data_IF_361185224058
#
_entry.id   IF_361185224058
#
_cell.length_a   1.000
_cell.length_b   1.000
_cell.length_c   1.000
_cell.angle_alpha   90.00
_cell.angle_beta   90.00
_cell.angle_gamma   90.00
#
_symmetry.space_group_name_H-M   'P 1'
#
loop_
_entity.id
_entity.type
_entity.pdbx_description
1 polymer ?
#
# COMPACT_ATOMS: atom_id res chain seq x y z
N UNK A 1 5.23 10.23 -17.78
CA UNK A 1 3.79 10.39 -16.86
C UNK A 1 4.11 9.60 -15.78
N UNK A 2 3.46 10.85 -14.57
CA UNK A 2 3.84 9.75 -13.11
C UNK A 2 2.93 9.35 -12.22
N UNK A 3 2.92 7.89 -12.03
CA UNK A 3 1.83 7.21 -11.75
C UNK A 3 1.64 8.18 -9.73
N UNK A 4 0.28 8.53 -9.91
CA UNK A 4 0.20 8.39 -8.46
C UNK A 4 -0.17 7.63 -7.68
N UNK A 5 0.93 6.97 -6.44
CA UNK A 5 0.57 6.43 -5.46
C UNK A 5 -0.75 7.33 -5.26
N UNK A 6 -1.86 5.83 -4.57
CA UNK A 6 -2.60 6.00 -3.35
C UNK A 6 -1.91 6.25 -2.45
N UNK A 7 -1.94 7.44 -1.64
CA UNK A 7 -1.94 6.93 -0.27
C UNK A 7 -2.94 6.28 0.79
N UNK A 8 -2.67 5.10 0.91
CA UNK A 8 -3.71 4.21 1.82
C UNK A 8 -2.72 4.63 3.51
N UNK A 9 -3.58 5.64 4.17
CA UNK A 9 -3.32 5.49 5.66
C UNK A 9 -2.93 4.28 6.20
N UNK A 10 -2.51 4.65 7.38
CA UNK A 10 -1.60 3.34 8.25
C UNK A 10 -3.16 2.81 8.83
N UNK A 11 -4.46 2.78 8.79
CA UNK A 11 -5.46 1.88 9.25
C UNK A 11 -5.66 0.81 8.64
N UNK A 12 -5.75 0.49 7.91
CA UNK A 12 -6.12 -0.94 7.41
C UNK A 12 -5.47 -2.00 7.22
N UNK A 13 -4.08 -2.32 8.25
CA UNK A 13 -3.47 -3.43 8.81
C UNK A 13 -3.80 -4.30 9.71
N UNK A 14 -5.70 -4.06 10.26
CA UNK A 14 -5.97 -4.32 11.70
C UNK A 14 -6.82 -5.39 10.63
N UNK A 15 -7.72 -4.65 9.53
CA UNK A 15 -9.02 -5.17 9.27
C UNK A 15 -9.14 -6.24 8.36
N UNK A 16 -8.23 -6.66 8.05
CA UNK A 16 -7.91 -7.90 7.53
C UNK A 16 -7.96 -9.46 8.31
N UNK A 17 -7.76 -8.89 9.45
CA UNK A 17 -8.11 -10.10 10.56
C UNK A 17 -9.86 -10.33 10.76
N UNK A 18 -9.79 -10.72 9.81
CA UNK A 18 -11.69 -11.02 9.79
C UNK A 18 -12.33 -11.04 11.16
N UNK A 19 -12.89 -10.17 11.84
CA UNK A 19 -13.60 -10.30 12.87
C UNK A 19 -14.97 -10.43 11.91
N UNK A 20 -15.64 -11.55 11.44
CA UNK A 20 -17.24 -11.28 11.04
C UNK A 20 -17.81 -10.92 12.38
N UNK A 21 -18.13 -9.90 12.24
CA UNK A 21 -18.97 -9.08 13.39
C UNK A 21 -20.19 -9.95 12.72
N UNK A 22 -20.70 -10.30 13.85
CA UNK A 22 -21.91 -11.46 13.68
C UNK A 22 -23.31 -9.78 13.12
N UNK A 23 -23.39 -9.66 11.74
CA UNK A 23 -24.34 -8.96 11.45
C UNK A 23 -25.65 -9.89 11.32
N UNK A 24 -26.63 -9.18 12.55
CA UNK A 24 -27.94 -10.04 13.03
C UNK A 24 -28.33 -10.74 12.01
N UNK A 25 -27.98 -11.66 11.76
CA UNK A 25 -28.11 -12.81 10.21
C UNK A 25 -29.32 -12.70 8.92
N UNK A 26 -28.88 -11.11 8.90
CA UNK A 26 -30.44 -10.61 8.14
C UNK A 26 -29.52 -10.52 6.54
N UNK A 27 -29.77 -11.26 5.37
CA UNK A 27 -29.30 -10.83 4.27
C UNK A 27 -30.54 -10.84 3.81
N UNK A 28 -29.77 -9.54 2.62
CA UNK A 28 -29.17 -8.85 2.17
C UNK A 28 -28.51 -7.78 3.21
N UNK A 29 -27.95 -7.52 3.49
CA UNK A 29 -27.23 -6.64 4.38
C UNK A 29 -25.78 -5.52 4.22
N UNK A 30 -26.45 -3.93 4.62
CA UNK A 30 -25.05 -2.98 4.56
C UNK A 30 -24.42 -3.17 5.92
N UNK A 31 -22.80 -2.73 5.28
CA UNK A 31 -21.97 -2.17 5.98
C UNK A 31 -21.61 -1.19 5.37
N UNK A 32 -20.47 -0.50 5.82
CA UNK A 32 -19.72 0.46 5.62
C UNK A 32 -18.11 0.36 6.53
N UNK A 33 -16.71 0.48 5.96
CA UNK A 33 -15.56 0.67 6.83
C UNK A 33 -15.27 2.51 6.48
N UNK A 34 -15.16 2.98 7.41
CA UNK A 34 -14.62 4.66 6.91
C UNK A 34 -13.11 4.61 7.78
N UNK A 35 -12.40 5.71 7.02
CA UNK A 35 -11.03 5.92 7.62
C UNK A 35 -10.83 7.29 7.32
N UNK A 36 -10.88 8.59 8.11
CA UNK A 36 -10.66 9.76 7.93
C UNK A 36 -9.37 10.25 8.70
N UNK A 37 -8.51 10.69 7.71
CA UNK A 37 -6.94 11.24 8.53
C UNK A 37 -7.53 12.77 7.94
N UNK A 38 -6.31 13.68 9.04
CA UNK A 38 -6.16 14.93 8.56
C UNK A 38 -4.61 15.33 8.66
N UNK A 39 -3.60 15.37 7.52
CA UNK A 39 -2.29 14.96 7.95
C UNK A 39 -1.63 16.27 7.38
N UNK A 40 -0.65 16.84 8.12
CA UNK A 40 0.00 18.10 8.02
C UNK A 40 1.93 17.26 7.67
N UNK A 41 2.20 17.60 6.45
CA UNK A 41 3.16 17.19 6.03
C UNK A 41 4.70 18.86 6.24
N UNK A 42 5.10 18.60 6.30
CA UNK A 42 6.69 19.68 6.36
C UNK A 42 7.85 18.58 5.40
N UNK A 43 8.55 19.26 4.50
CA UNK A 43 9.32 18.72 3.72
C UNK A 43 10.75 20.15 3.87
N UNK A 44 11.79 19.79 4.18
CA UNK A 44 12.85 20.61 3.80
C UNK A 44 13.81 19.79 2.80
N UNK A 45 13.72 20.77 1.62
CA UNK A 45 14.62 20.10 0.38
C UNK A 45 15.88 21.00 0.89
N UNK A 46 17.17 19.66 0.30
CA UNK A 46 18.34 20.48 0.43
C UNK A 46 18.97 20.04 -0.60
N UNK A 47 18.96 21.16 -1.87
CA UNK A 47 19.91 20.89 -3.30
C UNK A 47 21.64 22.09 -2.94
N UNK A 48 22.28 21.29 -3.31
CA UNK A 48 23.81 21.47 -3.23
C UNK A 48 23.56 23.18 -4.00
N UNK A 49 24.41 23.71 -2.80
CA UNK A 49 24.56 25.50 -3.89
C UNK A 49 23.23 26.29 -4.17
N UNK A 50 22.30 25.81 -3.35
CA UNK A 50 20.68 26.54 -3.38
C UNK A 50 19.96 26.95 -2.00
N UNK A 51 19.57 27.70 -2.08
CA UNK A 51 18.57 27.48 -0.59
C UNK A 51 17.59 26.63 -0.12
N UNK A 52 18.03 26.68 1.34
CA UNK A 52 16.40 25.47 1.80
C UNK A 52 15.34 25.86 1.24
N UNK A 53 14.66 25.07 0.34
CA UNK A 53 13.48 25.21 -0.25
C UNK A 53 12.55 24.48 0.96
N UNK A 54 11.50 24.95 1.90
CA UNK A 54 10.68 24.70 2.56
C UNK A 54 9.19 24.11 2.03
N UNK A 55 8.48 23.18 2.13
CA UNK A 55 7.37 22.97 1.30
C UNK A 55 6.39 22.30 3.05
N UNK A 56 5.35 22.94 2.63
CA UNK A 56 4.43 22.54 4.01
C UNK A 56 3.32 22.27 3.33
N UNK A 57 2.40 20.95 3.18
CA UNK A 57 0.72 20.62 2.80
C UNK A 57 0.48 19.85 3.51
N UNK A 58 -0.99 20.85 3.74
CA UNK A 58 -2.18 19.86 5.12
C UNK A 58 -3.10 19.25 3.84
N UNK A 59 -3.49 18.40 4.62
CA UNK A 59 -4.64 17.43 3.52
C UNK A 59 -5.37 16.93 4.41
N UNK A 60 -6.67 16.06 3.62
CA UNK A 60 -7.47 15.40 4.42
C UNK A 60 -7.71 14.04 3.49
N UNK A 61 -7.34 13.00 4.19
CA UNK A 61 -7.44 11.69 3.44
C UNK A 61 -8.47 10.92 4.05
N UNK A 62 -9.45 10.38 3.14
CA UNK A 62 -10.68 10.01 3.23
C UNK A 62 -10.95 8.44 2.63
N UNK A 63 -10.84 7.30 3.55
CA UNK A 63 -10.98 6.35 2.52
C UNK A 63 -12.68 5.73 3.25
N UNK A 64 -13.36 5.30 1.83
CA UNK A 64 -14.53 4.61 2.64
C UNK A 64 -14.72 3.47 1.46
N UNK A 65 -15.21 2.47 2.04
CA UNK A 65 -15.78 1.32 1.86
C UNK A 65 -16.78 0.75 2.32
N UNK A 66 -18.37 0.29 1.32
CA UNK A 66 -19.51 -0.04 1.41
C UNK A 66 -19.67 -1.25 0.77
N UNK A 67 -20.24 -2.24 1.59
CA UNK A 67 -19.89 -3.64 1.59
C UNK A 67 -21.79 -3.86 1.23
N UNK A 68 -22.06 -3.75 0.18
CA UNK A 68 -23.35 -4.78 0.14
C UNK A 68 -23.21 -6.21 0.57
N UNK A 69 -23.45 -7.27 1.35
CA UNK A 69 -23.43 -8.89 1.71
C UNK A 69 -24.89 -8.88 0.96
N UNK A 70 -24.50 -10.21 -0.08
CA UNK A 70 -25.99 -10.61 -0.55
C UNK A 70 -25.82 -11.90 -0.06
N UNK A 71 -25.23 -12.68 0.38
CA UNK A 71 -25.21 -14.01 1.37
C UNK A 71 -23.92 -13.98 2.29
N UNK A 72 -23.53 -14.72 3.14
CA UNK A 72 -23.07 -15.18 4.35
C UNK A 72 -21.41 -15.10 3.78
N UNK A 73 -21.05 -15.21 1.99
CA UNK A 73 -20.37 -15.35 1.41
C UNK A 73 -19.61 -14.75 0.43
N UNK A 74 -21.33 -13.79 -0.36
CA UNK A 74 -20.93 -13.00 -1.46
C UNK A 74 -21.19 -11.41 -1.15
N UNK A 75 -20.27 -10.57 -1.64
CA UNK A 75 -20.27 -9.11 -1.29
C UNK A 75 -20.36 -8.62 -2.57
N UNK A 76 -20.78 -7.54 -2.56
CA UNK A 76 -20.16 -6.43 -3.54
C UNK A 76 -19.44 -5.36 -2.66
N UNK A 77 -18.37 -4.95 -2.98
CA UNK A 77 -17.82 -3.36 -2.23
C UNK A 77 -17.26 -2.33 -3.45
N UNK A 78 -17.82 -1.25 -2.84
CA UNK A 78 -17.28 0.33 -3.49
C UNK A 78 -16.28 0.84 -2.49
N UNK A 79 -15.05 0.72 -3.18
CA UNK A 79 -14.26 2.24 -2.09
C UNK A 79 -14.03 3.24 -2.99
N UNK A 80 -13.94 4.15 -2.22
CA UNK A 80 -13.75 5.42 -2.27
C UNK A 80 -12.44 5.90 -1.64
N UNK A 81 -11.89 6.70 -2.17
CA UNK A 81 -10.92 7.87 -1.77
C UNK A 81 -10.91 8.98 -2.04
N UNK A 82 -11.20 10.16 -1.11
CA UNK A 82 -10.93 11.69 -1.24
C UNK A 82 -9.46 12.27 -0.79
N UNK A 83 -8.47 12.17 -1.34
CA UNK A 83 -7.61 12.72 -0.93
C UNK A 83 -6.74 13.66 -2.14
N UNK A 84 -4.86 14.10 -2.06
CA UNK A 84 -4.61 15.38 -2.96
C UNK A 84 -4.32 14.41 -4.36
N UNK A 85 -4.96 15.16 -5.43
CA UNK A 85 -4.70 14.69 -6.58
C UNK A 85 -3.91 15.15 -7.62
N UNK A 86 -3.29 16.37 -7.12
CA UNK A 86 -1.82 16.97 -7.35
C UNK A 86 -0.63 17.20 -6.59
N UNK A 87 0.31 17.08 -6.78
CA UNK A 87 1.23 17.06 -6.21
C UNK A 87 1.77 18.63 -5.37
N UNK A 88 2.14 19.00 -4.69
CA UNK A 88 3.03 19.86 -4.00
C UNK A 88 3.99 20.24 -4.30
N UNK A 89 4.43 21.60 -5.35
CA UNK A 89 5.89 21.73 -5.62
C UNK A 89 6.69 22.13 -4.34
N UNK A 90 7.87 21.79 -4.76
CA UNK A 90 8.81 22.68 -3.65
C UNK A 90 8.65 24.12 -3.30
N UNK A 91 8.79 24.49 -1.98
CA UNK A 91 8.57 25.75 -1.71
C UNK A 91 6.97 26.10 -1.74
N UNK A 92 6.10 25.18 -2.09
CA UNK A 92 5.13 25.49 -1.83
C UNK A 92 3.89 25.25 -0.81
N UNK A 93 3.39 26.29 0.09
CA UNK A 93 2.36 25.99 1.56
C UNK A 93 1.20 25.78 0.91
N UNK A 94 0.92 24.53 1.08
CA UNK A 94 -0.55 24.48 0.71
C UNK A 94 -1.68 23.89 2.07
N UNK A 95 -2.90 24.09 2.37
CA UNK A 95 -3.80 23.88 3.24
C UNK A 95 -4.86 23.35 1.95
N UNK A 96 -5.46 21.99 2.77
CA UNK A 96 -6.48 21.42 2.17
C UNK A 96 -6.65 21.50 0.46
N UNK A 97 -5.88 22.21 -0.55
CA UNK A 97 -5.91 22.25 -1.85
C UNK A 97 -5.51 21.01 -2.67
N UNK A 98 -5.98 20.95 -3.72
CA UNK A 98 -5.89 19.58 -4.60
C UNK A 98 -6.25 18.31 -4.84
N UNK A 99 -7.81 18.57 -4.31
CA UNK A 99 -8.30 17.39 -3.14
C UNK A 99 -8.83 16.58 -4.88
N UNK A 100 -9.15 15.46 -4.53
CA UNK A 100 -9.86 14.71 -5.36
C UNK A 100 -10.51 13.74 -5.02
N UNK A 101 -11.97 13.21 -5.46
CA UNK A 101 -12.60 11.91 -4.94
C UNK A 101 -12.43 10.53 -6.15
N UNK A 102 -11.93 9.55 -5.82
CA UNK A 102 -11.54 8.51 -6.70
C UNK A 102 -12.18 7.44 -6.45
N UNK A 103 -12.71 6.77 -7.34
CA UNK A 103 -13.22 5.41 -6.81
C UNK A 103 -12.09 4.36 -7.06
N UNK A 104 -11.51 3.90 -5.99
CA UNK A 104 -10.67 2.85 -5.90
C UNK A 104 -11.21 1.28 -6.56
N UNK A 105 -11.97 1.03 -5.79
CA UNK A 105 -12.85 -0.73 -5.59
C UNK A 105 -14.03 -0.64 -6.21
N UNK A 106 -14.41 -1.24 -7.32
CA UNK A 106 -15.59 -1.77 -7.72
C UNK A 106 -15.92 -3.37 -7.78
N UNK A 107 -16.31 -3.75 -7.17
CA UNK A 107 -16.30 -5.40 -7.11
C UNK A 107 -16.76 -6.48 -6.50
N UNK A 108 -17.50 -7.00 -6.81
CA UNK A 108 -17.81 -8.32 -6.25
C UNK A 108 -16.63 -9.25 -6.04
N UNK A 109 -17.02 -9.76 -4.40
CA UNK A 109 -16.22 -10.62 -3.66
C UNK A 109 -16.65 -11.77 -3.10
N UNK A 110 -16.34 -12.84 -3.54
CA UNK A 110 -16.78 -14.20 -2.52
C UNK A 110 -15.69 -15.19 -1.52
N UNK A 111 -16.22 -15.37 -0.70
CA UNK A 111 -15.04 -15.36 0.47
C UNK A 111 -15.71 -17.25 1.02
N UNK A 112 -15.47 -17.98 0.39
CA UNK A 112 -15.52 -19.24 1.16
C UNK A 112 -14.45 -19.41 1.91
N UNK A 113 -14.73 -20.68 2.81
CA UNK A 113 -13.72 -21.22 3.91
C UNK A 113 -12.32 -21.59 3.28
N UNK A 114 -12.11 -22.12 2.04
CA UNK A 114 -10.95 -22.52 1.29
C UNK A 114 -10.73 -21.56 0.15
N UNK A 115 -11.55 -21.08 -0.25
CA UNK A 115 -11.41 -20.26 -1.46
C UNK A 115 -11.66 -18.81 -1.60
N UNK A 116 -11.19 -17.80 -2.20
CA UNK A 116 -11.90 -16.79 -2.31
C UNK A 116 -11.64 -16.41 -3.74
N UNK A 117 -12.41 -15.67 -4.30
CA UNK A 117 -12.82 -14.77 -5.95
C UNK A 117 -13.25 -13.63 -5.49
N UNK A 118 -12.97 -12.46 -6.05
CA UNK A 118 -12.80 -11.15 -6.38
C UNK A 118 -12.67 -10.91 -7.90
N UNK A 119 -13.51 -10.28 -8.49
CA UNK A 119 -14.04 -9.51 -9.81
C UNK A 119 -14.46 -8.09 -9.72
N UNK A 120 -14.04 -7.44 -10.73
CA UNK A 120 -14.15 -6.28 -11.03
C UNK A 120 -12.86 -5.49 -10.75
N UNK A 121 -13.03 -3.88 -10.13
CA UNK A 121 -12.08 -2.71 -10.49
C UNK A 121 -11.66 -2.99 -8.45
N UNK A 122 -9.97 -3.73 -8.80
CA UNK A 122 -9.72 -4.02 -7.34
C UNK A 122 -7.89 -4.01 -7.26
N UNK A 123 -7.37 -3.55 -6.05
CA UNK A 123 -5.97 -3.67 -6.02
C UNK A 123 -5.27 -5.27 -5.98
N UNK A 124 -4.64 -5.40 -7.03
CA UNK A 124 -4.19 -6.57 -7.12
C UNK A 124 -2.91 -6.66 -6.23
N UNK A 125 -2.98 -8.13 -5.10
CA UNK A 125 -2.50 -8.15 -4.32
C UNK A 125 -0.68 -8.97 -4.83
N UNK A 126 0.29 -7.49 -4.51
CA UNK A 126 1.47 -7.83 -4.58
C UNK A 126 2.70 -6.75 -3.81
N UNK A 127 2.92 -7.71 -3.02
CA UNK A 127 4.07 -7.20 -2.32
C UNK A 127 3.27 -6.31 -0.50
N UNK A 128 3.97 -6.19 0.22
CA UNK A 128 3.43 -6.03 1.88
C UNK A 128 3.87 -4.76 2.59
N UNK A 129 5.02 -3.89 1.68
CA UNK A 129 5.73 -3.07 2.51
C UNK A 129 4.74 -1.62 2.85
N UNK A 130 3.75 -1.49 1.86
CA UNK A 130 3.28 -0.54 1.36
C UNK A 130 1.83 -0.53 2.75
N UNK A 131 1.36 -1.64 3.39
CA UNK A 131 0.61 -1.95 4.77
C UNK A 131 1.70 -2.50 5.90
N UNK A 132 2.60 -2.89 5.54
CA UNK A 132 3.53 -3.48 7.04
C UNK A 132 4.36 -3.02 7.14
N UNK A 133 5.13 -1.90 6.23
CA UNK A 133 5.90 -1.17 6.97
C UNK A 133 5.43 0.53 7.54
N UNK A 134 5.68 0.08 8.74
CA UNK A 134 4.83 1.69 9.84
C UNK A 134 5.62 2.93 9.06
N UNK A 135 4.82 4.24 8.86
CA UNK A 135 5.24 5.23 8.81
C UNK A 135 4.58 6.37 7.70
N UNK A 136 4.56 7.70 7.65
CA UNK A 136 3.53 7.99 6.56
C UNK A 136 4.18 8.66 5.34
N UNK A 137 5.35 8.45 5.23
CA UNK A 137 5.62 8.26 3.89
C UNK A 137 6.22 7.11 3.49
N UNK A 138 6.72 6.09 3.69
CA UNK A 138 6.71 4.88 3.62
C UNK A 138 5.93 4.36 2.51
N UNK A 139 4.61 4.66 2.55
CA UNK A 139 3.90 4.09 1.85
C UNK A 139 3.81 4.16 0.18
N UNK A 140 3.92 5.82 0.04
CA UNK A 140 4.70 6.43 -0.71
C UNK A 140 5.23 6.36 -1.80
N UNK A 141 6.75 5.95 -0.97
CA UNK A 141 7.84 5.66 -1.70
C UNK A 141 7.98 3.88 -2.20
N UNK A 142 7.06 3.39 -1.47
CA UNK A 142 6.90 1.52 -2.35
C UNK A 142 5.59 1.52 -3.37
N UNK A 143 5.14 2.81 -2.89
CA UNK A 143 3.94 2.50 -3.94
C UNK A 143 4.41 2.35 -5.19
N UNK A 144 5.49 2.83 -5.81
CA UNK A 144 5.55 2.30 -7.67
C UNK A 144 5.87 0.87 -8.00
N UNK A 145 5.67 -0.02 -7.52
CA UNK A 145 5.37 -1.55 -7.47
C UNK A 145 3.89 -1.81 -7.40
N UNK A 146 2.89 -1.06 -5.96
CA UNK A 146 1.78 -2.04 -6.19
C UNK A 146 1.29 -1.16 -7.20
N UNK A 147 -0.19 -2.29 -7.53
CA UNK A 147 -0.76 -2.09 -8.68
C UNK A 147 -2.43 -1.76 -8.17
N UNK A 148 -2.63 -0.32 -7.65
CA UNK A 148 -3.97 -0.19 -7.64
C UNK A 148 -5.22 0.02 -8.58
N UNK A 149 -6.29 -0.11 -8.04
CA UNK A 149 -7.17 0.41 -9.07
C UNK A 149 -7.77 -0.86 -10.11
N UNK A 150 -7.22 -2.04 -10.33
CA UNK A 150 -6.76 -2.56 -11.91
C UNK A 150 -8.23 -3.19 -12.03
N UNK A 151 -8.72 -3.21 -13.24
CA UNK A 151 -9.89 -4.32 -13.15
C UNK A 151 -9.47 -5.84 -14.22
N UNK A 152 -10.28 -6.49 -13.22
CA UNK A 152 -9.64 -8.57 -13.64
C UNK A 152 -10.41 -9.26 -12.58
N UNK A 153 -9.21 -10.07 -12.44
CA UNK A 153 -10.51 -11.12 -11.32
C UNK A 153 -9.18 -11.35 -10.91
N UNK A 154 -9.18 -11.91 -9.02
CA UNK A 154 -8.03 -13.10 -8.65
C UNK A 154 -8.80 -13.61 -7.85
N UNK A 155 -8.11 -15.05 -7.64
CA UNK A 155 -8.41 -16.37 -6.97
C UNK A 155 -7.10 -16.50 -6.23
N UNK A 156 -7.70 -17.05 -5.06
CA UNK A 156 -6.78 -17.53 -4.25
C UNK A 156 -7.57 -19.02 -3.51
N UNK A 157 -6.77 -19.61 -2.84
CA UNK A 157 -6.87 -21.47 -2.38
C UNK A 157 -5.95 -21.07 -1.51
N UNK A 158 -6.45 -21.26 0.03
CA UNK A 158 -6.10 -22.11 1.11
C UNK A 158 -5.96 -23.52 1.35
N UNK A 159 -4.97 -23.92 1.64
CA UNK A 159 -4.06 -25.33 2.26
C UNK A 159 -4.14 -25.02 3.60
N UNK A 160 -5.07 -25.81 4.50
CA UNK A 160 -4.51 -25.87 5.87
C UNK A 160 -4.15 -27.00 6.37
N UNK A 161 -3.02 -26.97 6.55
CA UNK A 161 -1.89 -28.46 7.19
C UNK A 161 -1.70 -28.21 8.53
N UNK A 162 -1.98 -29.20 9.19
CA UNK A 162 -1.35 -28.96 10.73
C UNK A 162 0.28 -28.74 11.07
N UNK A 163 0.79 -29.26 9.75
CA UNK A 163 2.36 -29.41 9.89
C UNK A 163 3.14 -28.53 9.89
N UNK A 164 2.50 -27.90 8.41
CA UNK A 164 3.28 -26.90 7.58
C UNK A 164 2.26 -25.12 7.82
N UNK A 165 1.28 -25.16 8.43
CA UNK A 165 0.49 -24.39 8.63
C UNK A 165 -0.64 -23.84 6.68
N UNK A 166 -0.27 -22.76 7.13
CA UNK A 166 -1.35 -22.09 5.51
C UNK A 166 -0.56 -21.67 4.64
N UNK A 167 -1.19 -22.52 3.50
CA UNK A 167 -0.27 -21.49 2.25
C UNK A 167 -1.75 -21.66 1.22
N UNK A 168 -1.62 -20.49 1.38
CA UNK A 168 -2.66 -19.67 0.63
C UNK A 168 -2.11 -18.94 -0.75
N UNK A 169 -1.89 -19.59 -2.22
CA UNK A 169 -1.39 -19.43 -3.66
C UNK A 169 -3.11 -18.35 -3.90
N UNK A 170 -2.25 -17.54 -4.77
CA UNK A 170 -3.70 -16.67 -5.56
C UNK A 170 -2.84 -16.52 -6.87
N UNK A 171 -3.93 -16.24 -8.21
CA UNK A 171 -3.84 -16.01 -9.14
C UNK A 171 -4.79 -14.87 -9.80
N UNK A 172 -3.67 -13.58 -10.47
CA UNK A 172 -4.87 -12.41 -10.69
C UNK A 172 -4.73 -12.46 -12.09
N UNK A 173 -5.85 -11.83 -12.84
CA UNK A 173 -5.68 -11.72 -14.68
C UNK A 173 -6.39 -10.07 -14.23
N UNK A 174 -5.63 -9.04 -14.99
CA UNK A 174 -6.31 -7.80 -14.83
C UNK A 174 -5.62 -7.02 -16.17
N UNK A 175 -5.97 -5.33 -16.25
CA UNK A 175 -5.81 -4.76 -17.40
C UNK A 175 -5.57 -3.43 -16.16
N UNK A 176 -5.02 -2.32 -16.95
CA UNK A 176 -5.54 -1.04 -16.29
C UNK A 176 -6.66 -0.16 -16.34
N UNK A 177 -7.60 -0.26 -15.49
CA UNK A 177 -8.83 0.39 -15.55
C UNK A 177 -8.35 1.90 -16.60
N UNK A 178 -9.21 1.84 -17.81
CA UNK A 178 -9.70 3.18 -18.77
C UNK A 178 -11.07 3.35 -18.72
N UNK A 179 -11.67 3.09 -17.75
CA UNK A 179 -12.97 3.87 -17.64
C UNK A 179 -13.34 5.08 -17.28
N UNK A 180 -14.32 5.54 -16.78
CA UNK A 180 -14.50 6.86 -16.11
C UNK A 180 -14.44 6.77 -14.97
N UNK A 181 -13.98 5.44 -14.08
CA UNK A 181 -13.77 5.09 -12.72
C UNK A 181 -11.99 5.63 -12.86
N UNK A 182 -11.62 5.76 -13.53
CA UNK A 182 -10.19 6.21 -13.41
C UNK A 182 -9.83 7.47 -13.29
N UNK A 183 -10.55 8.76 -13.38
CA UNK A 183 -10.46 9.79 -13.07
C UNK A 183 -11.09 10.14 -11.48
N UNK A 184 -10.50 11.37 -11.35
CA UNK A 184 -11.02 11.96 -9.66
C UNK A 184 -12.70 12.60 -10.44
N UNK A 185 -13.45 12.64 -9.60
CA UNK A 185 -14.50 13.02 -9.68
C UNK A 185 -14.97 14.77 -9.18
N UNK A 186 -14.47 15.30 -8.07
CA UNK A 186 -14.38 16.36 -7.34
C UNK A 186 -13.30 17.36 -8.05
N UNK A 187 -12.30 17.36 -7.99
CA UNK A 187 -11.13 17.56 -8.89
C UNK A 187 -10.79 16.84 -10.41
N UNK A 188 -11.14 16.96 -11.45
CA UNK A 188 -11.13 16.07 -12.55
C UNK A 188 -9.68 16.21 -12.90
N UNK A 189 -8.71 15.20 -12.66
CA UNK A 189 -7.84 14.25 -13.48
C UNK A 189 -8.01 13.72 -14.69
N UNK A 190 -6.72 13.27 -15.25
CA UNK A 190 -6.82 12.56 -16.94
C UNK A 190 -7.38 11.76 -16.83
N UNK A 191 -8.69 10.78 -17.10
CA UNK A 191 -8.76 9.79 -17.44
C UNK A 191 -7.77 9.25 -18.25
N UNK A 192 -7.22 8.01 -17.48
CA UNK A 192 -6.46 7.11 -18.10
C UNK A 192 -6.95 6.73 -19.89
N UNK A 193 -6.21 6.73 -20.42
CA UNK A 193 -6.76 6.39 -22.04
C UNK A 193 -5.52 5.12 -23.05
N UNK A 194 -5.83 4.02 -23.59
CA UNK A 194 -5.02 3.20 -23.58
C UNK A 194 -3.87 4.07 -24.84
N UNK A 195 -4.14 4.86 -25.31
CA UNK A 195 -3.19 5.62 -25.85
C UNK A 195 -2.30 6.20 -25.44
N UNK A 196 -2.69 6.46 -24.24
CA UNK A 196 -1.23 7.00 -22.70
C UNK A 196 -0.09 6.10 -23.01
N UNK A 197 -0.21 4.27 -23.67
CA UNK A 197 0.60 3.34 -23.49
C UNK A 197 1.30 3.18 -22.10
N UNK A 198 2.63 2.43 -22.01
CA UNK A 198 2.72 1.92 -20.62
C UNK A 198 2.42 0.33 -20.38
N UNK A 199 2.99 -0.24 -19.66
CA UNK A 199 2.60 -1.08 -19.12
C UNK A 199 1.34 -1.49 -18.04
N UNK A 200 0.63 -2.55 -18.56
CA UNK A 200 -0.64 -2.59 -18.07
C UNK A 200 -1.79 -2.25 -19.16
N UNK A 201 -1.46 -1.33 -19.77
CA UNK A 201 -2.48 -0.47 -20.26
C UNK A 201 -2.66 -1.13 -21.43
N UNK A 202 -2.77 -2.44 -21.39
CA UNK A 202 -3.46 -2.88 -23.35
C UNK A 202 -4.78 -2.81 -23.14
N UNK A 203 -5.87 -2.90 -22.54
CA UNK A 203 -7.35 -2.40 -23.50
C UNK A 203 -7.44 -4.39 -22.84
N UNK A 204 -7.02 -4.96 -22.37
CA UNK A 204 -7.28 -6.95 -22.56
C UNK A 204 -6.62 -7.33 -20.68
N UNK A 205 -6.95 -8.19 -20.67
CA UNK A 205 -7.20 -9.23 -19.25
C UNK A 205 -6.03 -9.52 -19.57
N UNK A 206 -4.82 -9.65 -20.11
CA UNK A 206 -3.48 -10.47 -20.29
C UNK A 206 -2.69 -10.44 -19.10
N UNK A 207 -2.42 -9.08 -18.74
CA UNK A 207 -1.53 -9.18 -17.32
C UNK A 207 -1.84 -10.17 -15.96
N UNK A 208 -0.82 -10.62 -15.34
CA UNK A 208 -0.97 -11.99 -14.55
C UNK A 208 0.15 -11.37 -13.60
N UNK A 209 -0.46 -11.92 -12.11
CA UNK A 209 0.20 -12.11 -11.02
C UNK A 209 0.10 -13.19 -10.30
N UNK A 210 1.05 -13.85 -9.91
CA UNK A 210 1.27 -15.23 -8.96
C UNK A 210 1.81 -15.04 -7.86
N UNK A 211 0.93 -14.93 -6.54
CA UNK A 211 1.29 -14.70 -5.46
C UNK A 211 1.45 -16.28 -4.16
N UNK A 212 2.15 -16.28 -3.45
CA UNK A 212 1.95 -17.68 -2.51
C UNK A 212 2.51 -17.00 -1.45
N UNK A 213 1.54 -16.49 -0.57
CA UNK A 213 1.61 -16.64 1.08
C UNK A 213 1.67 -17.66 2.06
N UNK A 214 2.49 -17.61 2.54
CA UNK A 214 2.31 -18.75 3.73
C UNK A 214 2.65 -17.98 5.22
N UNK A 215 1.60 -18.83 6.05
CA UNK A 215 1.66 -18.63 7.17
C UNK A 215 2.14 -19.84 8.39
N UNK A 216 3.11 -19.76 8.45
CA UNK A 216 3.55 -20.75 9.60
C UNK A 216 2.61 -21.40 10.79
N UNK A 217 3.16 -22.82 11.03
CA UNK A 217 2.12 -23.32 11.54
C UNK A 217 1.70 -22.92 13.42
N UNK A 218 1.33 -23.26 14.07
CA UNK A 218 1.72 -23.28 15.65
C UNK A 218 2.79 -23.54 16.40
N UNK A 219 3.81 -24.00 15.74
CA UNK A 219 4.99 -24.57 16.48
C UNK A 219 5.85 -23.13 16.07
N UNK A 220 5.48 -21.89 14.89
CA UNK A 220 5.99 -20.76 14.72
C UNK A 220 5.19 -20.00 14.25
N UNK A 221 4.66 -19.51 15.57
CA UNK A 221 3.22 -19.11 14.85
C UNK A 221 3.96 -17.50 14.98
N UNK A 222 2.83 -17.21 14.13
CA UNK A 222 2.82 -15.53 13.70
C UNK A 222 4.37 -15.12 12.63
N UNK A 223 4.79 -15.97 12.08
CA UNK A 223 5.62 -15.58 11.09
C UNK A 223 5.17 -16.07 9.74
N UNK A 224 4.74 -15.04 8.97
CA UNK A 224 4.47 -14.90 7.25
C UNK A 224 5.29 -14.97 6.18
N UNK A 225 5.44 -15.46 5.44
CA UNK A 225 6.15 -15.20 4.12
C UNK A 225 5.12 -15.28 2.89
N UNK A 226 5.67 -14.17 1.95
CA UNK A 226 4.96 -13.90 0.97
C UNK A 226 6.29 -14.01 -0.67
N UNK A 227 6.05 -15.33 -1.59
CA UNK A 227 6.25 -14.54 -2.51
C UNK A 227 5.89 -14.53 -4.03
N UNK A 228 5.94 -13.73 -4.80
CA UNK A 228 5.51 -13.85 -5.57
C UNK A 228 6.14 -13.22 -7.18
N UNK A 229 5.14 -13.59 -8.34
CA UNK A 229 6.10 -12.66 -9.59
C UNK A 229 4.84 -12.58 -10.49
N UNK A 230 5.01 -11.41 -11.31
CA UNK A 230 4.07 -10.78 -12.00
C UNK A 230 4.30 -10.09 -13.36
N UNK A 231 3.62 -9.94 -14.21
CA UNK A 231 4.08 -9.87 -15.57
C UNK A 231 3.25 -8.90 -16.20
N UNK A 232 3.51 -7.62 -16.73
CA UNK A 232 2.54 -6.45 -17.55
C UNK A 232 2.88 -6.62 -19.01
N UNK A 233 1.89 -6.72 -19.70
CA UNK A 233 1.97 -6.39 -21.34
C UNK A 233 2.63 -5.08 -21.00
N UNK A 234 3.30 -4.70 -21.93
CA UNK A 234 3.16 -3.22 -22.69
C UNK A 234 2.19 -3.06 -23.34
N UNK A 235 1.36 -2.10 -23.29
CA UNK A 235 0.12 -1.01 -24.06
C UNK A 235 0.79 -1.07 -25.40
N UNK A 236 0.22 0.02 -25.67
CA UNK A 236 0.04 0.63 -27.35
C UNK A 236 1.18 1.51 -27.57
N UNK A 237 2.25 1.36 -28.71
CA UNK A 237 3.38 1.88 -28.30
C UNK A 237 2.78 3.77 -28.71
N UNK A 238 3.23 4.21 -27.75
CA UNK A 238 3.02 6.11 -27.67
C UNK A 238 4.21 6.58 -28.59
N UNK A 239 4.24 7.35 -29.56
CA UNK A 239 5.03 8.19 -29.51
C UNK A 239 6.57 8.42 -29.15
N UNK A 240 5.98 8.24 -27.65
CA UNK A 240 7.23 8.88 -26.81
C UNK A 240 7.98 7.29 -26.37
N UNK A 241 7.28 5.99 -26.61
CA UNK A 241 8.44 4.94 -26.56
C UNK A 241 7.70 3.72 -27.64
N UNK A 242 8.65 3.71 -28.85
CA UNK A 242 8.08 2.98 -29.83
C UNK A 242 9.16 1.78 -29.60
N UNK A 243 9.59 1.48 -28.72
CA UNK A 243 10.31 -0.01 -27.95
C UNK A 243 9.75 -0.41 -26.78
N UNK A 244 8.98 -0.33 -26.25
CA UNK A 244 8.29 -0.93 -25.15
C UNK A 244 9.00 -2.06 -24.87
N UNK A 245 8.72 -2.67 -23.96
CA UNK A 245 9.39 -4.07 -23.41
C UNK A 245 8.00 -4.26 -22.60
N UNK A 246 7.59 -5.61 -21.99
CA UNK A 246 7.13 -5.87 -20.93
C UNK A 246 7.92 -6.06 -19.98
N UNK A 247 7.00 -5.40 -18.64
CA UNK A 247 7.27 -5.09 -17.23
C UNK A 247 7.12 -6.68 -16.68
N UNK A 248 8.47 -6.64 -15.87
CA UNK A 248 7.94 -8.12 -14.88
C UNK A 248 8.76 -7.96 -13.58
N UNK A 249 7.75 -8.20 -12.53
CA UNK A 249 8.09 -8.03 -11.06
C UNK A 249 8.78 -9.38 -10.55
N UNK A 250 8.92 -9.47 -9.10
CA UNK A 250 9.41 -10.41 -8.02
C UNK A 250 9.48 -10.03 -6.35
N UNK A 251 9.07 -10.17 -5.97
CA UNK A 251 8.48 -10.29 -4.55
C UNK A 251 8.82 -11.10 -3.47
N UNK A 252 9.45 -10.92 -2.63
CA UNK A 252 9.98 -11.73 -1.43
C UNK A 252 9.52 -10.87 -0.56
N UNK A 253 9.01 -11.63 0.87
CA UNK A 253 8.56 -10.91 1.93
C UNK A 253 8.45 -11.83 3.06
N UNK A 254 9.25 -11.34 4.42
CA UNK A 254 8.97 -12.17 5.59
C UNK A 254 8.33 -10.88 6.77
N UNK A 255 7.73 -11.58 7.14
CA UNK A 255 6.91 -10.90 8.56
C UNK A 255 6.58 -11.78 10.06
N UNK A 256 7.47 -11.22 11.00
CA UNK A 256 7.24 -12.01 12.25
C UNK A 256 7.09 -11.01 13.54
N UNK A 257 6.00 -11.58 13.97
CA UNK A 257 5.41 -11.30 15.36
C UNK A 257 6.03 -11.70 16.16
N UNK A 258 7.07 -11.17 17.28
CA UNK A 258 7.40 -12.13 18.32
C UNK A 258 6.26 -10.86 19.51
N UNK A 259 5.55 -11.65 20.44
CA UNK A 259 5.15 -11.51 21.41
C UNK A 259 5.38 -11.62 22.80
N UNK A 260 5.80 -10.91 23.95
CA UNK A 260 6.50 -10.84 24.87
C UNK A 260 5.36 -9.79 26.16
N UNK A 261 5.78 -10.71 27.00
CA UNK A 261 5.10 -10.17 28.47
C UNK A 261 6.17 -9.16 29.25
N UNK A 262 6.09 -7.62 29.04
CA UNK A 262 7.02 -7.09 29.90
C UNK A 262 7.43 -7.20 31.30
N UNK A 263 8.72 -7.02 31.25
CA UNK A 263 8.89 -7.32 32.75
C UNK A 263 9.43 -6.26 33.50
N UNK A 264 9.19 -6.06 34.68
CA UNK A 264 9.54 -5.05 35.92
C UNK A 264 10.94 -4.16 35.31
N UNK A 265 11.80 -4.68 34.81
CA UNK A 265 12.66 -3.61 34.22
C UNK A 265 12.64 -2.77 33.10
N UNK A 266 11.51 -3.18 32.16
CA UNK A 266 11.30 -2.09 31.22
C UNK A 266 10.20 -0.83 31.96
N UNK A 267 9.95 -0.96 33.08
CA UNK A 267 9.70 0.29 33.84
C UNK A 267 7.97 -0.12 34.50
N UNK A 268 7.84 0.61 35.63
CA UNK A 268 6.14 -0.01 36.38
C UNK A 268 5.14 0.25 35.25
N UNK A 269 5.18 1.60 34.30
CA UNK A 269 4.27 1.42 33.04
C UNK A 269 3.88 0.31 32.42
N UNK A 270 4.63 -0.29 31.78
CA UNK A 270 4.98 -1.68 30.91
C UNK A 270 4.53 -2.83 31.43
N UNK A 271 5.10 -2.62 32.90
CA UNK A 271 5.24 -4.10 33.70
C UNK A 271 3.71 -4.78 33.87
N UNK A 272 4.39 -6.27 33.08
CA UNK A 272 2.73 -7.20 32.76
C UNK A 272 1.99 -6.60 31.73
N UNK A 273 2.23 -6.05 30.73
CA UNK A 273 1.54 -5.49 29.59
C UNK A 273 2.17 -6.82 29.01
N UNK A 274 1.50 -6.82 27.43
CA UNK A 274 1.55 -7.66 26.13
C UNK A 274 2.05 -6.68 25.10
N UNK A 275 3.46 -6.81 24.57
CA UNK A 275 3.74 -6.11 23.74
C UNK A 275 4.57 -6.75 22.46
N UNK A 276 4.27 -6.50 21.57
CA UNK A 276 4.86 -7.12 19.95
C UNK A 276 6.20 -6.49 19.14
N UNK A 277 6.18 -7.45 19.23
CA UNK A 277 8.50 -6.94 18.49
C UNK A 277 8.00 -7.52 16.66
N UNK A 278 7.27 -6.43 16.15
CA UNK A 278 7.01 -7.09 14.51
C UNK A 278 8.43 -6.55 13.37
N UNK A 279 9.83 -7.66 13.21
CA UNK A 279 10.49 -7.08 12.15
C UNK A 279 9.49 -7.44 10.56
N UNK A 280 10.04 -7.04 9.68
CA UNK A 280 9.68 -7.06 8.53
C UNK A 280 10.47 -6.68 7.33
N UNK A 281 10.59 -7.42 6.20
CA UNK A 281 11.79 -7.30 5.35
C UNK A 281 10.84 -7.49 3.91
N UNK A 282 10.86 -6.88 2.86
CA UNK A 282 10.65 -7.09 1.45
C UNK A 282 11.75 -6.75 0.68
N UNK A 283 11.77 -7.74 -0.53
CA UNK A 283 12.79 -7.06 -1.81
C UNK A 283 11.68 -7.28 -3.13
N UNK A 284 11.50 -5.75 -3.33
CA UNK A 284 11.27 -6.39 -4.52
C UNK A 284 12.02 -5.84 -6.20
N UNK A 285 12.19 -6.27 -7.21
CA UNK A 285 12.84 -6.32 -8.34
C UNK A 285 11.86 -6.25 -9.38
N UNK A 286 11.74 -4.78 -10.31
CA UNK A 286 11.46 -4.60 -11.70
C UNK A 286 12.11 -4.49 -12.47
N UNK A 287 11.67 -5.58 -13.52
CA UNK A 287 12.49 -5.52 -14.91
C UNK A 287 12.16 -4.84 -15.71
N UNK A 288 12.42 -3.73 -16.86
CA UNK A 288 11.53 -3.16 -17.29
C UNK A 288 10.57 -2.32 -16.99
N UNK A 289 10.62 -1.59 -15.71
CA UNK A 289 9.86 -0.66 -15.04
C UNK A 289 9.38 -0.14 -16.25
N UNK A 290 8.48 0.52 -16.05
CA UNK A 290 6.87 0.88 -17.01
C UNK A 290 6.96 0.88 -18.02
N UNK A 291 7.41 -0.25 -19.11
CA UNK A 291 7.70 -0.77 -20.29
C UNK A 291 8.59 -0.15 -20.71
N UNK A 292 9.68 0.30 -20.17
CA UNK A 292 11.05 0.70 -20.30
C UNK A 292 11.92 -0.31 -20.63
N UNK A 293 12.66 -0.67 -21.96
CA UNK A 293 14.05 -1.61 -21.97
C UNK A 293 15.15 -1.29 -21.14
N UNK A 294 15.51 -2.67 -20.55
CA UNK A 294 16.44 -2.36 -19.91
C UNK A 294 16.39 -0.87 -18.50
N UNK A 295 15.53 -0.77 -18.38
CA UNK A 295 15.49 0.08 -16.78
C UNK A 295 14.76 -0.74 -15.89
N UNK A 296 15.73 -1.27 -15.26
CA UNK A 296 15.71 -2.40 -13.95
C UNK A 296 15.52 -0.92 -12.88
N UNK A 297 14.68 -1.32 -11.76
CA UNK A 297 14.82 -0.97 -10.17
C UNK A 297 14.74 -1.95 -9.19
N UNK A 298 15.25 -1.76 -8.05
CA UNK A 298 15.19 -2.81 -7.30
C UNK A 298 14.99 -2.17 -5.45
N UNK A 299 14.17 -2.47 -4.62
CA UNK A 299 13.96 -2.56 -3.69
C UNK A 299 14.25 -3.34 -2.04
N UNK A 300 14.74 -2.56 -1.97
CA UNK A 300 14.74 -3.51 -0.61
C UNK A 300 13.92 -2.46 0.92
N UNK A 301 12.95 -2.47 1.63
CA UNK A 301 12.51 -2.83 2.72
C UNK A 301 12.71 -3.10 3.87
N UNK A 302 13.24 -2.55 4.84
CA UNK A 302 13.31 -3.35 6.19
C UNK A 302 12.74 -2.52 7.28
N UNK A 303 11.72 -2.91 8.25
CA UNK A 303 11.18 -2.21 9.33
C UNK A 303 11.35 -3.19 10.67
N UNK A 304 11.34 -2.18 11.48
CA UNK A 304 10.82 -3.05 13.14
C UNK A 304 9.65 -2.08 12.92
N UNK A 305 8.39 -2.48 14.06
CA UNK A 305 7.70 -2.20 14.70
C UNK A 305 7.87 -2.67 15.81
N UNK A 306 7.38 -1.41 16.76
CA UNK A 306 7.11 -2.16 18.61
C UNK A 306 5.68 -1.39 18.54
N UNK A 307 5.12 -2.58 19.69
CA UNK A 307 3.67 -2.38 19.89
C UNK A 307 3.85 -2.44 21.43
N UNK A 308 3.07 -1.66 22.24
CA UNK A 308 3.48 -1.09 23.52
C UNK A 308 1.90 -0.83 23.83
N UNK A 309 0.84 -1.40 23.23
CA UNK A 309 -0.70 -1.15 23.30
C UNK A 309 -1.43 -0.07 23.01
N UNK A 310 -1.07 1.24 23.83
CA UNK A 310 -1.57 2.69 23.70
C UNK A 310 -0.46 3.13 22.02
N UNK A 311 0.70 2.72 22.58
CA UNK A 311 1.47 3.03 21.43
C UNK A 311 2.14 2.11 20.66
N UNK A 312 2.30 2.57 18.93
CA UNK A 312 3.03 2.07 18.91
C UNK A 312 4.43 2.68 17.93
N UNK A 313 5.66 2.25 18.00
CA UNK A 313 6.89 2.74 17.37
C UNK A 313 7.17 1.86 16.31
N UNK A 314 7.38 2.26 15.18
CA UNK A 314 8.12 1.99 14.24
C UNK A 314 9.51 2.81 13.63
N UNK A 315 10.26 2.04 12.99
CA UNK A 315 11.21 2.50 12.25
C UNK A 315 11.63 1.85 10.96
N UNK A 316 11.54 2.60 9.75
CA UNK A 316 11.65 1.99 8.57
C UNK A 316 13.11 2.42 7.16
N UNK A 317 13.83 1.36 6.69
CA UNK A 317 14.12 1.78 6.10
C UNK A 317 14.40 1.38 4.83
N UNK A 318 13.78 2.02 3.45
CA UNK A 318 13.68 1.64 2.12
C UNK A 318 15.04 1.82 1.09
N UNK A 319 15.62 0.95 0.82
CA UNK A 319 16.71 1.24 -0.76
C UNK A 319 16.22 1.24 -1.64
N UNK A 320 16.11 2.15 -2.60
CA UNK A 320 15.63 2.30 -4.10
C UNK A 320 16.70 1.82 -4.63
N UNK A 321 17.52 0.89 -6.02
CA UNK A 321 18.25 1.14 -6.69
C UNK A 321 17.33 0.77 -7.75
N UNK A 322 18.21 2.12 -8.60
CA UNK A 322 17.76 2.42 -10.18
C UNK A 322 19.22 2.36 -11.24
N UNK A 323 18.43 1.27 -12.38
CA UNK A 323 19.88 0.88 -12.97
C UNK A 323 19.33 1.29 -14.13
N UNK A 324 19.31 2.14 -14.98
CA UNK A 324 18.82 2.45 -16.36
C UNK A 324 19.62 1.91 -17.66
N UNK A 325 19.07 1.99 -18.85
CA UNK A 325 20.12 0.91 -19.84
C UNK A 325 20.93 1.37 -20.18
N UNK A 326 22.14 1.39 -19.96
CA UNK A 326 23.26 2.18 -20.50
C UNK A 326 23.40 3.33 -19.87
N UNK A 327 22.75 3.32 -18.88
CA UNK A 327 23.48 4.83 -17.45
C UNK A 327 23.60 4.44 -16.58
N UNK A 328 23.98 5.28 -15.51
CA UNK A 328 24.96 4.92 -14.33
C UNK A 328 23.85 4.71 -13.30
N UNK A 329 24.08 3.82 -12.34
CA UNK A 329 23.30 3.14 -11.44
C UNK A 329 23.04 4.34 -10.30
N UNK A 330 21.77 4.61 -10.05
CA UNK A 330 21.25 5.85 -8.94
C UNK A 330 21.14 5.22 -7.56
N UNK A 331 21.06 5.28 -6.46
CA UNK A 331 20.55 4.99 -5.17
C UNK A 331 19.55 5.74 -4.72
N UNK A 332 18.08 5.55 -4.46
CA UNK A 332 17.68 6.67 -3.42
C UNK A 332 17.20 5.72 -2.15
N UNK A 333 16.89 6.56 -1.33
CA UNK A 333 16.41 5.90 0.20
C UNK A 333 15.31 6.89 0.94
N UNK A 334 14.75 6.10 1.28
CA UNK A 334 13.53 7.01 2.49
C UNK A 334 14.06 6.01 3.97
N UNK A 335 14.61 6.65 4.55
CA UNK A 335 14.44 6.08 6.44
C UNK A 335 13.72 6.84 6.94
N UNK A 336 12.63 6.44 7.78
CA UNK A 336 11.57 7.10 8.79
C UNK A 336 11.73 6.42 10.13
N UNK A 337 10.90 7.24 11.21
CA UNK A 337 10.64 6.41 12.32
C UNK A 337 9.17 7.09 12.72
N UNK A 338 8.90 6.22 13.41
CA UNK A 338 7.38 6.94 13.51
C UNK A 338 6.64 6.53 14.38
N UNK A 339 5.81 7.39 15.27
CA UNK A 339 4.86 6.92 16.45
C UNK A 339 3.47 7.13 16.06
N UNK A 340 2.53 5.74 16.80
CA UNK A 340 1.00 6.35 17.07
C UNK A 340 0.81 6.07 18.14
N UNK A 341 -0.06 6.78 18.20
CA UNK A 341 -0.47 6.86 19.76
C UNK A 341 -2.15 5.98 19.78
N UNK A 342 -2.34 5.40 19.87
CA UNK A 342 -3.92 4.80 20.02
C UNK A 342 -4.80 5.94 21.13
N UNK A 343 -5.44 6.60 20.87
CA UNK A 343 -6.30 7.77 21.95
C UNK A 343 -7.26 7.23 22.42
N UNK A 344 -8.32 6.42 21.52
CA UNK A 344 -9.25 5.32 21.74
C UNK A 344 -9.18 4.10 20.36
N UNK A 345 -10.15 3.78 20.84
CA UNK A 345 -10.22 2.72 19.48
C UNK A 345 -10.99 2.78 18.35
N UNK A 346 -11.19 4.19 18.14
CA UNK A 346 -11.48 4.79 16.89
C UNK A 346 -10.65 6.57 16.50
N UNK A 347 -9.76 6.71 16.93
CA UNK A 347 -9.09 7.44 17.31
C UNK A 347 -7.65 7.10 17.12
N UNK A 348 -6.67 8.17 16.05
CA UNK A 348 -4.91 7.73 16.16
C UNK A 348 -4.67 8.83 16.13
N UNK A 349 -3.41 8.93 16.77
CA UNK A 349 -2.57 10.64 16.49
C UNK A 349 -1.24 9.65 16.23
N UNK A 350 -0.90 10.24 14.66
CA UNK A 350 0.40 9.44 14.25
C UNK A 350 1.80 11.03 14.00
N UNK A 351 3.20 10.48 14.35
CA UNK A 351 3.64 11.46 14.39
C UNK A 351 5.24 10.48 13.87
N UNK A 352 5.43 11.15 12.66
CA UNK A 352 6.62 10.35 11.79
C UNK A 352 7.49 11.50 11.14
N UNK A 353 9.16 11.30 11.23
CA UNK A 353 10.10 12.07 10.91
C UNK A 353 11.36 11.35 10.17
N UNK A 354 11.67 11.35 8.72
CA UNK A 354 12.56 10.68 8.27
C UNK A 354 13.40 11.53 7.43
N UNK A 355 14.23 10.86 6.70
CA UNK A 355 15.22 11.89 5.42
C UNK A 355 15.07 10.80 4.20
N UNK A 356 14.61 11.36 3.10
CA UNK A 356 14.66 10.87 1.87
C UNK A 356 16.09 11.38 0.72
N UNK A 357 16.36 10.37 0.23
CA UNK A 357 17.38 10.85 -1.14
C UNK A 357 16.12 10.76 -2.56
N UNK A 358 16.21 11.47 -3.09
CA UNK A 358 15.09 11.17 -4.20
C UNK A 358 15.65 11.63 -6.05
N UNK A 359 16.46 11.61 -7.05
CA UNK A 359 16.69 12.12 -8.01
C UNK A 359 17.78 12.95 -7.61
N UNK A 360 18.57 12.72 -6.87
CA UNK A 360 20.08 12.99 -6.38
C UNK A 360 19.88 14.37 -5.20
N UNK A 361 18.42 14.74 -4.85
CA UNK A 361 17.93 15.29 -3.49
C UNK A 361 17.84 14.98 -2.55
N UNK A 362 18.20 15.34 -1.44
CA UNK A 362 17.73 15.10 -0.06
C UNK A 362 16.78 16.24 0.11
N UNK A 363 16.16 15.47 1.25
CA UNK A 363 14.61 16.34 1.78
C UNK A 363 14.53 15.52 3.12
N UNK A 364 14.58 16.45 4.39
CA UNK A 364 14.20 16.06 5.66
C UNK A 364 12.51 16.19 5.47
N UNK A 365 12.42 15.46 6.33
CA UNK A 365 10.57 14.43 6.38
C UNK A 365 9.79 14.88 7.88
N UNK A 366 8.69 15.52 8.28
CA UNK A 366 8.09 15.76 9.21
C UNK A 366 6.66 15.55 9.05
N UNK A 367 5.53 15.31 9.85
CA UNK A 367 4.17 14.50 9.52
C UNK A 367 3.47 14.23 10.79
N UNK A 368 2.71 14.94 10.54
CA UNK A 368 1.76 14.78 11.93
C UNK A 368 0.19 14.51 11.23
N UNK A 369 -0.39 13.32 11.81
CA UNK A 369 -1.41 12.70 11.83
C UNK A 369 -2.50 12.21 12.22
N UNK A 370 -3.73 12.83 12.35
CA UNK A 370 -5.09 12.58 13.14
C UNK A 370 -5.88 11.81 12.02
N UNK A 371 -6.14 10.42 13.02
CA UNK A 371 -6.85 9.34 11.80
C UNK A 371 -8.01 8.83 13.06
N UNK A 372 -9.28 9.46 12.43
CA UNK A 372 -10.86 8.81 12.85
C UNK A 372 -10.74 7.00 11.75
N UNK A 373 -10.87 6.02 12.95
CA UNK A 373 -11.71 5.09 12.03
C UNK A 373 -13.01 4.06 12.65
N UNK A 374 -14.18 3.41 11.73
CA UNK A 374 -14.98 3.05 12.00
C UNK A 374 -15.59 2.33 10.99
N UNK A 375 -16.48 1.10 11.69
CA UNK A 375 -17.34 0.30 11.04
C UNK A 375 -18.70 0.28 11.33
N UNK A 376 -19.69 0.29 10.62
CA UNK A 376 -21.45 0.12 10.68
C UNK A 376 -21.89 -1.09 9.79
#
# INVERSE_FOLDING_TARGET
>A
MKRRAACVGMGLAFALAGQAQASNGRYPGLGMDYSTAVQYDFSSLRVPNQPHTVTTNGYFDITTAVHFRLTTIDEIWVGSEVSPVTDTRPGERRWLGGTGLNITDVNWYHQGYVSSFRLGKFDVPFGRAQDAAPGLYTSDFVAPYALGGMNGGTYEYRFFTDNWGTIAPSLSLYAADTSVLSRSFLRPSQQARRSDGGATNTGKLNNAAAVVNWRAPAAIPYLEVQVGYMTNHKGDVSAASPTAANEQMRVASVRYMIPFVATTDLGPTLAGRYLDLVPFVEYVKVHNENGVPGFDTEYLTTSLTFDAGRFAYGLTHTNKQISPSGGPRTNEYLTEASMVYHVTGLVDLALSGGRSRQGGQTSSLLGVSITLNGSF
#
